data_IF_355744504178
#
_entry.id   IF_355744504178
#
_cell.length_a   1.000
_cell.length_b   1.000
_cell.length_c   1.000
_cell.angle_alpha   90.00
_cell.angle_beta   90.00
_cell.angle_gamma   90.00
#
_symmetry.space_group_name_H-M   'P 1'
#
loop_
_entity.id
_entity.type
_entity.pdbx_description
1 polymer ?
#
# COMPACT_ATOMS: atom_id res chain seq x y z
N UNK A 1 39.31 -7.89 -41.05
CA UNK A 1 38.22 -6.73 -41.59
C UNK A 1 38.35 -5.56 -40.92
N UNK A 2 38.87 -4.63 -41.38
CA UNK A 2 39.07 -3.02 -40.34
C UNK A 2 37.96 -2.88 -39.96
N UNK A 3 37.98 -2.62 -38.41
CA UNK A 3 36.84 -2.47 -37.38
C UNK A 3 36.90 -0.42 -37.35
N UNK A 4 36.13 0.07 -37.93
CA UNK A 4 35.94 1.43 -38.27
C UNK A 4 35.27 1.68 -36.56
N UNK A 5 35.94 1.82 -35.61
CA UNK A 5 35.43 2.24 -34.06
C UNK A 5 33.96 2.55 -33.63
N UNK A 6 33.02 1.79 -33.60
CA UNK A 6 31.84 2.64 -33.32
C UNK A 6 32.05 3.13 -31.86
N UNK A 7 31.55 4.37 -31.72
CA UNK A 7 31.57 5.14 -30.77
C UNK A 7 31.15 4.73 -29.46
N UNK A 8 31.42 4.73 -28.30
CA UNK A 8 31.24 3.82 -26.86
C UNK A 8 29.64 5.13 -26.50
N UNK A 9 29.38 5.62 -27.23
CA UNK A 9 28.29 6.66 -26.80
C UNK A 9 27.10 6.26 -27.74
N UNK A 10 27.45 5.99 -29.13
CA UNK A 10 26.39 4.80 -30.06
C UNK A 10 25.74 3.99 -29.17
N UNK A 11 26.84 2.97 -29.14
CA UNK A 11 26.75 1.62 -28.45
C UNK A 11 26.02 1.41 -27.29
N UNK A 12 26.05 2.98 -26.34
CA UNK A 12 25.20 2.95 -25.65
C UNK A 12 23.21 3.35 -25.72
N UNK A 13 23.59 4.62 -26.75
CA UNK A 13 22.33 4.84 -26.80
C UNK A 13 21.83 3.42 -27.66
N UNK A 14 22.20 2.79 -28.58
CA UNK A 14 21.31 1.47 -28.76
C UNK A 14 21.53 0.70 -27.17
N UNK A 15 21.81 0.50 -26.43
CA UNK A 15 21.61 -0.35 -25.66
C UNK A 15 20.03 0.26 -24.70
N UNK A 16 20.37 1.59 -24.90
CA UNK A 16 19.21 2.28 -23.69
C UNK A 16 17.95 2.87 -24.62
N UNK A 17 17.98 1.99 -25.84
CA UNK A 17 17.28 2.71 -27.21
C UNK A 17 16.04 3.90 -27.48
N UNK A 18 17.69 5.01 -27.15
CA UNK A 18 17.60 6.35 -27.11
C UNK A 18 17.94 6.72 -28.57
N UNK A 19 18.96 5.92 -29.61
CA UNK A 19 19.27 5.89 -30.74
C UNK A 19 18.74 6.34 -31.47
N UNK A 20 19.11 7.38 -32.73
CA UNK A 20 18.13 7.66 -33.54
C UNK A 20 17.85 6.67 -34.62
N UNK A 21 16.84 6.55 -35.69
CA UNK A 21 16.53 5.50 -36.02
C UNK A 21 17.30 5.02 -37.11
N UNK A 22 18.12 6.46 -38.08
CA UNK A 22 19.20 5.66 -39.08
C UNK A 22 20.42 5.14 -38.43
N UNK A 23 20.86 5.55 -37.48
CA UNK A 23 22.34 5.82 -36.56
C UNK A 23 21.90 3.81 -36.04
N UNK A 24 20.58 3.55 -35.91
CA UNK A 24 20.25 2.07 -35.28
C UNK A 24 20.30 1.26 -36.57
N UNK A 25 20.12 1.35 -37.88
CA UNK A 25 20.48 0.79 -38.76
C UNK A 25 21.49 0.13 -39.07
N UNK A 26 22.58 1.74 -39.28
CA UNK A 26 24.14 1.54 -39.46
C UNK A 26 25.05 0.91 -38.38
N UNK A 27 24.39 0.88 -36.97
CA UNK A 27 25.18 0.32 -35.82
C UNK A 27 24.32 -1.98 -36.06
N UNK A 28 23.41 -1.60 -36.35
CA UNK A 28 22.78 -2.92 -36.27
C UNK A 28 23.68 -3.68 -37.33
N UNK A 29 24.05 -3.21 -38.72
CA UNK A 29 24.57 -3.59 -40.07
C UNK A 29 26.21 -3.86 -39.52
N UNK A 30 26.40 -2.83 -38.50
CA UNK A 30 28.15 -2.96 -37.99
C UNK A 30 28.44 -4.35 -37.30
N UNK A 31 27.24 -4.56 -36.03
CA UNK A 31 27.38 -5.34 -35.45
C UNK A 31 27.24 -7.05 -36.05
N UNK A 32 26.57 -7.15 -37.58
CA UNK A 32 26.55 -8.13 -37.95
C UNK A 32 27.09 -8.91 -38.37
N UNK A 33 28.61 -7.73 -38.22
CA UNK A 33 30.07 -8.29 -39.55
C UNK A 33 31.32 -8.15 -38.28
N UNK A 34 30.78 -7.50 -37.28
CA UNK A 34 32.02 -6.60 -36.64
C UNK A 34 31.98 -7.73 -34.93
N UNK A 35 33.10 -8.72 -34.64
CA UNK A 35 32.92 -9.08 -33.67
C UNK A 35 33.30 -8.64 -32.47
N UNK A 36 33.80 -7.63 -32.74
CA UNK A 36 34.65 -6.26 -31.75
C UNK A 36 33.71 -5.86 -30.64
N UNK A 37 32.77 -5.23 -31.58
CA UNK A 37 31.77 -3.91 -31.17
C UNK A 37 30.40 -4.94 -30.77
N UNK A 38 30.38 -6.01 -31.10
CA UNK A 38 29.65 -7.03 -30.60
C UNK A 38 29.95 -7.81 -29.32
N UNK A 39 31.21 -7.95 -28.82
CA UNK A 39 32.11 -8.03 -27.26
C UNK A 39 31.78 -7.04 -26.70
N UNK A 40 31.93 -5.89 -26.80
CA UNK A 40 31.97 -4.97 -25.98
C UNK A 40 30.11 -4.51 -25.95
N UNK A 41 29.34 -4.28 -26.96
CA UNK A 41 27.89 -4.76 -26.01
C UNK A 41 27.71 -5.35 -25.48
N UNK A 42 27.97 -6.98 -25.80
CA UNK A 42 27.77 -8.02 -24.66
C UNK A 42 28.10 -7.24 -23.08
N UNK A 43 29.76 -6.84 -23.03
CA UNK A 43 30.38 -6.30 -22.09
C UNK A 43 29.37 -5.43 -21.29
N UNK A 44 28.92 -4.33 -21.98
CA UNK A 44 27.42 -3.42 -21.95
C UNK A 44 26.70 -4.27 -21.07
N UNK A 45 25.91 -5.03 -21.58
CA UNK A 45 24.53 -5.57 -20.98
C UNK A 45 24.75 -6.40 -20.16
N UNK A 46 25.86 -7.10 -19.74
CA UNK A 46 26.13 -7.99 -18.54
C UNK A 46 25.96 -7.05 -17.33
N UNK A 47 27.00 -5.24 -17.62
CA UNK A 47 27.15 -4.38 -16.07
C UNK A 47 26.08 -3.48 -16.19
N UNK A 48 24.95 -3.74 -17.17
CA UNK A 48 23.71 -2.94 -17.24
C UNK A 48 22.77 -4.22 -16.36
N UNK A 49 22.75 -5.26 -16.71
CA UNK A 49 22.02 -6.70 -15.99
C UNK A 49 22.59 -6.50 -14.21
N UNK A 50 23.55 -6.37 -14.11
CA UNK A 50 24.65 -6.21 -12.52
C UNK A 50 23.99 -4.82 -11.57
N UNK A 51 24.04 -3.87 -12.38
CA UNK A 51 23.75 -2.88 -11.94
C UNK A 51 21.86 -2.72 -11.57
N UNK A 52 21.16 -3.64 -12.79
CA UNK A 52 19.57 -3.53 -12.47
C UNK A 52 18.67 -4.97 -11.61
N UNK A 53 20.29 -5.40 -11.31
CA UNK A 53 20.05 -6.42 -10.01
C UNK A 53 19.58 -5.75 -8.78
N UNK A 54 18.20 -5.48 -8.41
CA UNK A 54 18.00 -4.94 -6.76
C UNK A 54 18.11 -5.39 -5.80
N UNK A 55 18.81 -7.10 -5.92
CA UNK A 55 18.84 -8.04 -5.06
C UNK A 55 20.32 -7.89 -4.36
N UNK A 56 21.29 -7.08 -5.85
CA UNK A 56 22.59 -6.76 -5.18
C UNK A 56 22.66 -5.03 -4.47
N UNK A 57 21.57 -4.48 -3.66
CA UNK A 57 21.49 -3.33 -3.46
C UNK A 57 20.70 -3.73 -2.06
N UNK A 58 21.66 -3.46 -0.63
CA UNK A 58 20.19 -3.16 0.34
C UNK A 58 19.92 -1.86 0.48
N UNK A 59 18.78 -1.17 0.00
CA UNK A 59 18.14 -0.42 -0.04
C UNK A 59 17.75 -0.36 1.23
N UNK A 60 18.25 0.61 2.50
CA UNK A 60 17.47 1.20 3.96
C UNK A 60 16.62 2.40 3.21
N UNK A 61 15.18 2.30 3.73
CA UNK A 61 14.10 3.22 3.31
C UNK A 61 14.04 4.10 4.53
N UNK A 62 14.25 5.41 4.76
CA UNK A 62 13.71 6.50 5.97
C UNK A 62 12.64 6.20 6.22
N UNK A 63 12.43 6.26 7.80
CA UNK A 63 11.28 6.03 8.22
C UNK A 63 9.43 6.83 7.86
N UNK A 64 9.78 8.02 7.31
CA UNK A 64 9.13 9.13 6.55
C UNK A 64 8.40 8.07 5.64
N UNK A 65 8.91 7.49 4.63
CA UNK A 65 8.41 6.47 3.67
C UNK A 65 6.93 6.09 3.45
N UNK A 66 6.98 5.94 4.88
CA UNK A 66 6.02 4.83 5.55
C UNK A 66 5.03 5.73 5.23
N UNK A 67 4.84 6.63 6.10
CA UNK A 67 3.80 7.51 6.41
C UNK A 67 3.12 8.26 5.27
N UNK A 68 4.34 8.38 4.01
CA UNK A 68 3.71 9.55 3.31
C UNK A 68 3.41 8.52 2.13
N UNK A 69 3.33 7.11 1.96
CA UNK A 69 3.05 6.25 1.38
C UNK A 69 1.23 6.26 1.61
N UNK A 70 1.27 6.01 3.19
CA UNK A 70 -0.18 5.79 3.83
C UNK A 70 -1.24 7.43 3.59
N UNK A 71 -0.35 8.05 3.47
CA UNK A 71 -1.20 9.92 3.54
C UNK A 71 -1.28 9.53 1.91
N UNK A 72 -0.92 9.62 0.76
CA UNK A 72 -0.88 9.58 -0.55
C UNK A 72 -1.98 8.41 -0.76
N UNK A 73 -2.33 7.00 -0.08
CA UNK A 73 -3.54 6.35 0.00
C UNK A 73 -4.81 6.83 0.12
N UNK A 74 -4.56 7.35 1.54
CA UNK A 74 -5.51 8.23 2.13
C UNK A 74 -6.23 9.44 1.45
N UNK A 75 -4.88 9.65 0.58
CA UNK A 75 -5.61 10.83 -0.04
C UNK A 75 -6.66 10.62 -1.61
N UNK A 76 -6.03 9.55 -2.10
CA UNK A 76 -6.95 9.28 -2.94
C UNK A 76 -7.86 7.95 -2.58
N UNK A 77 -7.74 7.34 -1.70
CA UNK A 77 -8.95 6.55 -1.53
C UNK A 77 -9.87 7.26 -0.24
N UNK A 78 -9.62 8.84 -0.02
CA UNK A 78 -10.72 9.40 0.72
C UNK A 78 -10.75 8.82 1.47
N UNK A 79 -9.93 9.19 2.79
CA UNK A 79 -10.12 9.14 4.23
C UNK A 79 -10.56 7.46 4.47
N UNK A 80 -9.87 7.01 4.66
CA UNK A 80 -9.75 5.34 5.29
C UNK A 80 -10.53 5.36 6.82
N UNK A 81 -11.29 5.14 7.12
CA UNK A 81 -12.22 5.69 8.36
C UNK A 81 -11.37 4.23 9.43
N UNK A 82 -10.50 5.49 10.41
CA UNK A 82 -9.51 4.76 10.89
C UNK A 82 -10.03 3.14 11.66
N UNK A 83 -9.11 2.29 12.20
CA UNK A 83 -10.10 0.69 12.31
C UNK A 83 -10.35 0.87 13.35
N UNK A 84 -10.42 2.02 14.33
CA UNK A 84 -11.51 2.43 15.77
C UNK A 84 -12.95 3.15 15.24
N UNK A 85 -12.82 3.69 14.65
CA UNK A 85 -14.06 3.94 13.47
C UNK A 85 -15.21 3.11 13.07
N UNK A 86 -13.80 1.93 12.08
CA UNK A 86 -14.85 1.24 11.86
C UNK A 86 -15.26 -0.16 12.25
N UNK A 87 -14.77 -0.54 13.45
CA UNK A 87 -15.19 -1.20 14.77
C UNK A 87 -16.35 -0.63 15.62
N UNK A 88 -16.56 0.62 15.37
CA UNK A 88 -17.87 1.79 15.82
C UNK A 88 -19.22 1.73 15.11
N UNK A 89 -18.82 1.64 13.45
CA UNK A 89 -19.87 1.54 13.05
C UNK A 89 -20.07 0.08 12.78
N UNK A 90 -19.12 -0.93 12.99
CA UNK A 90 -19.83 -2.48 13.18
C UNK A 90 -20.37 -2.36 14.27
N UNK A 91 -20.42 -2.04 15.54
CA UNK A 91 -20.99 -2.12 16.43
C UNK A 91 -22.43 -1.43 16.51
N UNK A 92 -22.25 0.02 15.74
CA UNK A 92 -23.84 0.66 15.63
C UNK A 92 -25.06 -0.13 14.41
N UNK A 93 -24.12 -0.84 13.36
CA UNK A 93 -24.32 -1.91 12.61
C UNK A 93 -25.41 -3.09 13.17
N UNK A 94 -24.46 -3.69 14.45
CA UNK A 94 -25.53 -4.74 14.76
C UNK A 94 -26.57 -4.21 15.89
N UNK A 95 -25.83 -3.21 16.50
CA UNK A 95 -27.11 -2.92 17.53
C UNK A 95 -28.64 -2.57 16.62
N UNK A 96 -28.29 -2.02 14.95
CA UNK A 96 -29.54 -1.82 14.37
C UNK A 96 -30.50 -2.89 13.74
N UNK A 97 -29.44 -3.85 13.72
CA UNK A 97 -30.16 -5.35 12.95
C UNK A 97 -30.87 -5.82 14.15
N UNK A 98 -30.52 -5.93 15.41
CA UNK A 98 -30.44 -6.63 16.73
C UNK A 98 -31.85 -5.78 16.94
N UNK A 99 -32.04 -4.04 16.66
CA UNK A 99 -33.15 -3.64 17.06
C UNK A 99 -34.68 -3.99 16.64
N UNK A 100 -34.62 -3.83 15.34
CA UNK A 100 -35.47 -4.70 14.44
C UNK A 100 -35.59 -5.86 14.48
N UNK A 101 -35.10 -6.96 14.99
CA UNK A 101 -35.17 -8.15 15.54
C UNK A 101 -35.94 -8.42 16.95
N UNK A 102 -35.41 -7.46 18.13
CA UNK A 102 -36.67 -7.09 19.09
C UNK A 102 -37.70 -6.50 19.01
N UNK A 103 -37.79 -5.72 17.80
CA UNK A 103 -39.41 -5.37 16.94
C UNK A 103 -40.34 -6.48 16.65
N UNK A 104 -40.07 -7.14 16.40
CA UNK A 104 -40.61 -8.70 15.74
C UNK A 104 -40.59 -9.35 17.10
N UNK A 105 -39.86 -9.33 18.22
CA UNK A 105 -40.60 -10.72 19.48
C UNK A 105 -41.79 -10.23 20.02
N UNK A 106 -42.89 -11.50 19.77
CA UNK A 106 -43.85 -11.26 20.90
C UNK A 106 -43.74 -10.86 22.00
N UNK A 107 -44.25 -9.36 22.57
CA UNK A 107 -43.70 -9.08 23.76
C UNK A 107 -43.03 -7.49 23.56
N UNK A 108 -42.62 -7.54 22.68
CA UNK A 108 -41.64 -5.98 22.41
C UNK A 108 -42.38 -4.92 22.87
N UNK A 109 -43.18 -4.39 22.78
CA UNK A 109 -44.29 -2.99 23.42
C UNK A 109 -44.21 -3.63 24.77
N UNK A 110 -43.21 -4.05 25.77
CA UNK A 110 -42.91 -4.19 27.18
C UNK A 110 -41.42 -4.22 27.58
N UNK A 111 -40.80 -4.12 26.23
CA UNK A 111 -39.30 -3.78 26.13
C UNK A 111 -38.60 -2.29 26.76
N UNK A 112 -39.37 -1.48 26.52
CA UNK A 112 -39.31 -0.32 26.89
C UNK A 112 -39.57 -0.20 28.62
N UNK A 113 -40.49 -0.67 28.98
CA UNK A 113 -40.40 -0.83 30.83
C UNK A 113 -39.15 -1.59 30.98
N UNK A 114 -38.77 -2.53 30.87
CA UNK A 114 -38.05 -3.65 31.18
C UNK A 114 -36.39 -2.95 31.36
N UNK A 115 -35.85 -2.03 29.94
CA UNK A 115 -34.80 -1.53 29.90
C UNK A 115 -34.72 -0.17 30.85
N UNK A 116 -35.84 0.73 30.84
CA UNK A 116 -35.85 1.67 31.71
C UNK A 116 -35.90 1.07 33.80
N UNK A 117 -36.68 0.11 33.97
CA UNK A 117 -36.38 -0.48 34.68
C UNK A 117 -34.60 -1.24 34.87
N UNK A 118 -34.12 -1.90 34.25
CA UNK A 118 -33.22 -2.55 34.31
C UNK A 118 -31.59 -1.24 34.56
N UNK A 119 -31.81 -0.03 33.78
CA UNK A 119 -31.22 1.38 33.77
C UNK A 119 -31.23 2.00 35.23
N UNK A 120 -32.91 1.92 35.78
CA UNK A 120 -32.39 2.64 37.24
C UNK A 120 -32.04 1.61 38.09
N UNK A 121 -32.09 0.37 38.10
CA UNK A 121 -31.19 -1.04 38.63
C UNK A 121 -29.67 -0.54 38.57
N UNK A 122 -29.27 -0.77 36.81
CA UNK A 122 -28.08 -0.02 37.19
C UNK A 122 -27.34 1.30 37.56
N UNK A 123 -28.11 1.93 37.58
CA UNK A 123 -27.61 3.81 38.42
C UNK A 123 -27.78 3.62 39.61
N UNK A 124 -28.61 2.79 40.16
CA UNK A 124 -28.51 2.31 41.71
C UNK A 124 -27.15 1.36 42.05
N UNK A 125 -27.01 0.78 41.43
CA UNK A 125 -25.70 -0.15 41.72
C UNK A 125 -24.35 0.52 41.35
N UNK A 126 -24.56 1.64 40.47
CA UNK A 126 -23.67 2.13 40.21
C UNK A 126 -22.95 3.49 41.11
N UNK A 127 -24.21 3.91 42.00
CA UNK A 127 -23.92 5.02 42.56
C UNK A 127 -23.38 4.40 44.15
N UNK A 128 -24.01 2.81 44.09
CA UNK A 128 -23.86 2.48 45.51
C UNK A 128 -22.22 1.66 45.27
N UNK A 129 -21.92 1.62 44.21
CA UNK A 129 -20.43 0.89 43.69
C UNK A 129 -19.53 2.24 44.57
N UNK A 130 -19.98 3.55 43.43
CA UNK A 130 -19.61 4.84 43.80
C UNK A 130 -19.25 5.22 45.30
N UNK A 131 -20.08 4.65 45.87
CA UNK A 131 -20.22 5.25 47.22
C UNK A 131 -19.47 4.74 48.34
N UNK A 132 -19.44 2.97 47.64
CA UNK A 132 -18.39 2.27 48.56
C UNK A 132 -16.81 2.54 48.25
N UNK A 133 -16.37 3.34 47.16
CA UNK A 133 -15.15 3.71 46.69
C UNK A 133 -14.83 4.71 47.11
N UNK A 134 -15.87 5.70 47.37
CA UNK A 134 -15.15 6.75 47.56
C UNK A 134 -15.61 6.84 49.92
N UNK A 135 -15.56 6.04 50.38
CA UNK A 135 -16.10 5.54 51.61
C UNK A 135 -14.51 4.94 52.19
N UNK A 136 -13.83 4.57 51.40
CA UNK A 136 -12.25 4.04 51.51
C UNK A 136 -11.40 4.74 51.42
#
# INVERSE_FOLDING_TARGET
MSCDKIDASLLQDYLDNTIDPLEKIFVQNHLKICDKCRRELSELKLLLYDLDDKNNYIIDYPPELETMRDDIIDSFLGKRKSPSKKIIEMQVETIKTTGKFIEHLPGAKQAPKLLKLASKGLKKGVKQGVQKLVAK
#
